data_IF_071322734521
#
_entry.id   IF_071322734521
#
_cell.length_a   1.000
_cell.length_b   1.000
_cell.length_c   1.000
_cell.angle_alpha   90.00
_cell.angle_beta   90.00
_cell.angle_gamma   90.00
#
_symmetry.space_group_name_H-M   'P 1'
#
loop_
_entity.id
_entity.type
_entity.pdbx_description
1 polymer ?
#
# COMPACT_ATOMS: atom_id res chain seq x y z
N UNK A 1 24.51 -23.91 43.17
CA UNK A 1 23.33 -23.88 42.46
C UNK A 1 22.77 -22.71 42.67
N UNK A 2 22.51 -22.01 43.39
CA UNK A 2 22.05 -20.28 43.86
C UNK A 2 22.60 -19.17 42.53
N UNK A 3 23.99 -19.16 42.75
CA UNK A 3 24.48 -18.29 41.75
C UNK A 3 24.63 -18.89 40.34
N UNK A 4 24.63 -20.21 39.72
CA UNK A 4 23.78 -20.06 38.49
C UNK A 4 22.20 -20.00 38.03
N UNK A 5 21.86 -20.23 38.65
CA UNK A 5 20.37 -19.35 38.69
C UNK A 5 20.48 -18.02 38.51
N UNK A 6 21.29 -17.41 39.60
CA UNK A 6 21.04 -16.05 39.21
C UNK A 6 21.75 -15.43 37.85
N UNK A 7 23.02 -16.75 37.34
CA UNK A 7 23.48 -15.74 36.34
C UNK A 7 22.81 -16.34 34.79
N UNK A 8 22.13 -17.21 35.06
CA UNK A 8 21.09 -17.13 34.01
C UNK A 8 19.34 -16.46 33.66
N UNK A 9 19.47 -16.05 35.18
CA UNK A 9 18.54 -15.09 35.38
C UNK A 9 18.89 -13.61 34.67
N UNK A 10 20.16 -13.49 34.80
CA UNK A 10 20.40 -12.03 34.73
C UNK A 10 21.13 -12.37 32.89
N UNK A 11 21.78 -13.35 32.41
CA UNK A 11 21.67 -13.74 31.12
C UNK A 11 20.41 -13.63 30.44
N UNK A 12 18.92 -13.51 31.03
CA UNK A 12 17.80 -13.64 30.37
C UNK A 12 17.39 -12.16 30.54
N UNK A 13 17.71 -11.41 31.55
CA UNK A 13 17.10 -9.73 31.86
C UNK A 13 18.33 -9.13 30.67
N UNK A 14 19.18 -9.29 30.61
CA UNK A 14 20.70 -8.83 29.73
C UNK A 14 19.78 -8.93 28.28
N UNK A 15 19.55 -10.09 27.95
CA UNK A 15 19.10 -10.24 26.77
C UNK A 15 17.76 -9.55 26.43
N UNK A 16 16.71 -9.25 27.03
CA UNK A 16 15.57 -8.47 27.35
C UNK A 16 16.30 -7.11 27.22
N UNK A 17 16.95 -6.38 27.79
CA UNK A 17 17.44 -4.83 27.32
C UNK A 17 18.13 -4.97 25.82
N UNK A 18 18.30 -5.63 25.50
CA UNK A 18 18.76 -5.66 24.06
C UNK A 18 17.67 -5.89 23.01
N UNK A 19 16.42 -6.25 23.52
CA UNK A 19 15.33 -6.54 22.53
C UNK A 19 14.48 -4.89 22.58
N UNK A 20 14.60 -3.83 23.92
CA UNK A 20 14.28 -2.31 23.30
C UNK A 20 14.97 -1.40 22.69
N UNK A 21 16.86 -1.97 22.18
CA UNK A 21 17.14 -0.89 21.04
C UNK A 21 16.76 -1.29 19.70
N UNK A 22 15.59 -0.30 19.82
CA UNK A 22 15.13 -0.87 18.10
C UNK A 22 16.18 0.66 17.12
N UNK A 23 16.89 -0.09 16.36
CA UNK A 23 17.60 0.74 15.75
C UNK A 23 17.29 2.22 14.81
N UNK A 24 17.35 3.70 15.40
CA UNK A 24 17.13 4.91 14.83
C UNK A 24 17.15 5.08 13.41
N UNK A 25 17.94 3.94 12.63
CA UNK A 25 17.71 4.06 10.94
C UNK A 25 16.41 3.29 10.92
N UNK A 26 15.18 3.60 10.56
CA UNK A 26 13.86 3.34 9.68
C UNK A 26 14.24 3.74 8.36
N UNK A 27 14.66 2.31 7.99
CA UNK A 27 14.64 2.44 6.14
C UNK A 27 12.98 2.27 5.99
N UNK A 28 12.57 3.21 5.01
CA UNK A 28 11.35 3.54 5.04
C UNK A 28 10.72 2.37 3.85
N UNK A 29 11.08 0.91 4.22
CA UNK A 29 10.97 -0.55 3.53
C UNK A 29 10.13 -1.53 4.29
N UNK A 30 8.99 -1.50 4.22
CA UNK A 30 8.05 -2.29 4.81
C UNK A 30 8.72 -3.82 4.71
N UNK A 31 9.45 -4.15 3.63
CA UNK A 31 9.60 -5.85 3.01
C UNK A 31 11.06 -5.52 4.26
N UNK A 32 11.83 -4.77 4.48
CA UNK A 32 12.93 -4.75 5.33
C UNK A 32 12.35 -5.21 6.65
N UNK A 33 11.34 -4.68 7.41
CA UNK A 33 10.51 -4.96 9.08
C UNK A 33 9.73 -6.07 8.63
N UNK A 34 9.55 -7.04 7.72
CA UNK A 34 9.02 -8.47 7.03
C UNK A 34 10.30 -9.17 7.07
N UNK A 35 11.34 -8.89 7.13
CA UNK A 35 12.49 -9.89 6.60
C UNK A 35 13.47 -9.71 8.10
N UNK A 36 13.09 -8.48 9.02
CA UNK A 36 13.45 -8.68 10.41
C UNK A 36 12.62 -9.52 11.80
N UNK A 37 11.28 -9.13 11.33
CA UNK A 37 10.72 -10.16 11.93
C UNK A 37 10.40 -11.96 11.43
N UNK A 38 10.94 -11.83 9.85
CA UNK A 38 10.86 -13.15 9.80
C UNK A 38 12.22 -13.88 10.45
N UNK A 39 12.78 -13.40 10.74
CA UNK A 39 14.55 -13.68 11.26
C UNK A 39 14.40 -13.68 12.97
N UNK A 40 13.70 -12.51 13.34
CA UNK A 40 13.24 -12.64 14.96
C UNK A 40 12.61 -13.85 15.11
N UNK A 41 11.66 -14.15 14.53
CA UNK A 41 10.28 -15.34 14.55
C UNK A 41 11.36 -16.79 14.40
N UNK A 42 12.13 -16.85 13.69
CA UNK A 42 13.23 -18.11 13.44
C UNK A 42 14.12 -18.01 14.39
N UNK A 43 14.85 -17.63 14.97
CA UNK A 43 15.82 -17.13 16.15
C UNK A 43 14.87 -17.50 17.64
N UNK A 44 13.73 -17.29 17.63
CA UNK A 44 12.74 -17.67 18.45
C UNK A 44 12.54 -18.97 18.80
N UNK A 45 11.63 -19.31 17.87
CA UNK A 45 11.77 -20.84 17.64
C UNK A 45 12.56 -22.26 17.61
N UNK A 46 13.58 -21.55 17.04
CA UNK A 46 15.18 -22.61 16.99
C UNK A 46 15.50 -22.58 18.73
N UNK A 47 15.49 -21.55 19.52
CA UNK A 47 15.81 -21.25 20.93
C UNK A 47 14.60 -22.81 21.65
N UNK A 48 13.18 -22.17 21.36
CA UNK A 48 12.13 -23.46 21.52
C UNK A 48 12.37 -24.41 21.51
N UNK A 49 12.52 -24.74 20.29
CA UNK A 49 12.93 -26.41 19.71
C UNK A 49 13.83 -27.01 20.56
N UNK A 50 15.04 -26.80 20.50
CA UNK A 50 15.91 -26.96 21.69
C UNK A 50 15.53 -27.41 22.88
N UNK A 51 14.72 -26.34 23.67
CA UNK A 51 14.30 -26.52 24.86
C UNK A 51 13.12 -27.99 24.82
N UNK A 52 12.51 -28.18 24.14
CA UNK A 52 11.38 -29.28 23.62
C UNK A 52 12.27 -30.20 23.47
N UNK A 53 13.36 -29.89 22.55
CA UNK A 53 14.32 -31.71 22.51
C UNK A 53 14.93 -31.83 23.33
N UNK A 54 15.40 -31.29 24.64
CA UNK A 54 16.39 -31.09 25.67
C UNK A 54 14.92 -31.72 26.96
N UNK A 55 13.33 -32.02 26.88
CA UNK A 55 12.53 -32.02 27.69
C UNK A 55 11.83 -33.82 26.93
N UNK A 56 12.32 -33.71 25.52
CA UNK A 56 11.87 -35.37 24.90
C UNK A 56 12.99 -35.67 25.50
N UNK A 57 14.03 -36.04 25.33
CA UNK A 57 15.13 -36.83 25.78
C UNK A 57 14.76 -37.09 27.16
N UNK A 58 14.08 -36.33 28.23
CA UNK A 58 14.05 -36.18 29.72
C UNK A 58 12.55 -36.99 29.66
N UNK A 59 11.75 -36.92 29.15
CA UNK A 59 10.76 -37.59 29.17
C UNK A 59 10.87 -39.41 28.69
N UNK A 60 11.83 -39.52 27.47
CA UNK A 60 12.19 -40.75 27.20
C UNK A 60 12.99 -41.34 28.44
N UNK A 61 13.63 -40.89 28.82
CA UNK A 61 14.67 -41.40 30.05
C UNK A 61 13.49 -41.99 31.41
N UNK A 62 12.73 -41.21 31.53
CA UNK A 62 11.66 -41.48 32.93
C UNK A 62 11.26 -42.38 31.76
N UNK A 63 10.53 -42.35 31.27
CA UNK A 63 9.20 -43.85 30.12
C UNK A 63 10.02 -45.07 30.67
N UNK A 64 11.57 -44.99 30.20
CA UNK A 64 12.93 -46.01 29.82
C UNK A 64 12.32 -46.72 31.84
N UNK A 65 12.98 -45.93 32.58
CA UNK A 65 13.25 -46.47 33.62
C UNK A 65 11.93 -46.48 34.50
N UNK A 66 10.70 -45.73 34.49
CA UNK A 66 9.20 -46.68 34.26
C UNK A 66 9.11 -48.14 33.84
N UNK A 67 9.19 -48.72 32.82
CA UNK A 67 9.25 -49.52 32.63
C UNK A 67 10.45 -51.10 33.59
N UNK A 68 11.44 -50.32 33.49
CA UNK A 68 12.51 -51.25 34.35
C UNK A 68 12.36 -51.41 35.64
N UNK A 69 11.61 -50.33 36.27
CA UNK A 69 11.64 -50.38 38.19
C UNK A 69 10.84 -51.25 38.40
N UNK A 70 11.15 -51.71 39.31
CA UNK A 70 10.47 -53.12 40.47
C UNK A 70 9.95 -52.82 41.45
N UNK A 71 10.32 -51.50 42.02
CA UNK A 71 9.57 -50.80 43.14
C UNK A 71 8.11 -50.05 43.05
N UNK A 72 7.50 -50.11 43.41
CA UNK A 72 6.19 -49.23 43.36
C UNK A 72 6.32 -48.16 43.54
N UNK A 73 6.47 -47.44 44.91
CA UNK A 73 7.08 -45.78 44.99
C UNK A 73 7.68 -45.40 44.34
N UNK A 74 8.93 -46.04 44.11
CA UNK A 74 9.71 -45.22 42.96
C UNK A 74 9.01 -45.32 41.48
N UNK A 75 8.07 -46.10 41.28
CA UNK A 75 7.21 -46.11 39.62
C UNK A 75 6.22 -45.06 39.83
N UNK A 76 5.73 -44.67 41.57
CA UNK A 76 4.96 -43.47 41.27
C UNK A 76 5.10 -42.53 41.37
N UNK A 77 6.29 -41.90 41.86
CA UNK A 77 7.27 -41.09 41.68
C UNK A 77 7.64 -40.38 39.87
N UNK A 78 8.57 -41.22 39.44
CA UNK A 78 8.70 -41.69 37.87
C UNK A 78 7.50 -41.16 37.08
N UNK A 79 5.82 -41.89 37.58
CA UNK A 79 4.84 -41.16 36.74
C UNK A 79 4.74 -39.94 37.22
N UNK A 80 4.50 -39.44 38.33
CA UNK A 80 4.11 -37.51 39.06
C UNK A 80 5.09 -36.74 38.06
N UNK A 81 6.49 -37.46 38.22
CA UNK A 81 7.61 -36.99 36.93
C UNK A 81 6.99 -36.48 35.61
N UNK A 82 7.01 -37.43 35.30
CA UNK A 82 6.51 -37.98 33.61
C UNK A 82 5.47 -36.84 33.55
N UNK A 83 4.31 -36.73 33.90
CA UNK A 83 3.23 -36.03 34.27
C UNK A 83 3.64 -34.44 34.33
N UNK A 84 4.74 -34.47 35.51
CA UNK A 84 4.75 -33.01 35.26
C UNK A 84 5.95 -32.72 33.87
N UNK A 85 6.37 -33.43 34.01
CA UNK A 85 7.24 -32.88 32.13
C UNK A 85 6.14 -32.78 31.30
N UNK A 86 5.19 -33.56 30.75
CA UNK A 86 4.35 -33.38 30.14
C UNK A 86 3.64 -31.96 30.15
N UNK A 87 3.66 -31.36 31.11
CA UNK A 87 2.64 -29.96 31.52
C UNK A 87 3.57 -29.13 31.48
N UNK A 88 5.27 -28.81 31.82
CA UNK A 88 5.71 -28.40 30.87
C UNK A 88 6.32 -28.08 29.67
N UNK A 89 6.03 -29.05 28.73
CA UNK A 89 6.21 -29.19 27.21
C UNK A 89 4.87 -28.05 26.65
N UNK A 90 3.93 -28.59 27.44
CA UNK A 90 2.65 -27.83 26.99
C UNK A 90 2.47 -26.29 27.08
N UNK A 91 3.65 -25.81 28.20
CA UNK A 91 3.53 -24.83 28.93
C UNK A 91 5.16 -24.28 27.79
N UNK A 92 5.67 -24.78 27.38
CA UNK A 92 6.52 -24.11 26.31
C UNK A 92 6.07 -23.87 24.66
N UNK A 93 5.25 -24.95 24.35
CA UNK A 93 4.26 -24.66 23.53
C UNK A 93 3.51 -23.54 23.44
N UNK A 94 3.23 -22.67 24.34
CA UNK A 94 1.91 -21.66 24.99
C UNK A 94 3.00 -20.72 25.03
N UNK A 95 4.26 -20.02 25.76
CA UNK A 95 5.39 -19.76 25.80
C UNK A 95 5.94 -19.59 24.56
N UNK A 96 6.36 -20.23 23.66
CA UNK A 96 6.63 -20.27 22.16
C UNK A 96 5.66 -19.27 20.82
N UNK A 97 4.13 -19.60 20.71
CA UNK A 97 3.23 -19.23 20.58
C UNK A 97 3.07 -17.83 21.02
N UNK A 98 3.47 -17.40 21.95
CA UNK A 98 3.41 -15.88 23.04
C UNK A 98 4.29 -15.13 22.25
N UNK A 99 5.70 -15.26 22.53
CA UNK A 99 6.55 -14.78 21.88
C UNK A 99 6.82 -14.62 20.44
N UNK A 100 6.28 -15.49 19.70
CA UNK A 100 6.06 -15.18 18.09
C UNK A 100 4.84 -14.29 17.92
N UNK A 101 3.93 -14.24 18.58
CA UNK A 101 2.50 -13.14 18.40
C UNK A 101 2.97 -11.83 18.88
N UNK A 102 4.14 -11.77 20.15
CA UNK A 102 4.84 -10.34 20.37
C UNK A 102 5.31 -9.99 19.29
N UNK A 103 6.40 -10.84 18.98
CA UNK A 103 7.31 -10.34 17.68
C UNK A 103 6.34 -9.80 16.74
N UNK A 104 5.47 -10.71 16.10
CA UNK A 104 5.06 -9.93 15.05
C UNK A 104 3.53 -8.90 15.19
N UNK A 105 3.71 -8.42 16.56
CA UNK A 105 2.19 -7.69 16.83
C UNK A 105 2.89 -6.29 16.90
N UNK A 106 4.32 -6.81 17.46
CA UNK A 106 5.71 -5.11 17.81
C UNK A 106 5.75 -4.82 16.22
N UNK A 107 5.97 -5.82 15.47
CA UNK A 107 6.45 -5.46 13.86
C UNK A 107 5.53 -5.27 12.94
N UNK A 108 4.18 -5.62 13.23
CA UNK A 108 2.87 -5.08 12.61
C UNK A 108 2.75 -3.63 12.76
N UNK A 109 3.05 -2.98 13.80
CA UNK A 109 3.03 -1.54 14.64
C UNK A 109 4.17 -0.95 13.48
N UNK A 110 4.99 -1.41 13.39
CA UNK A 110 6.11 -0.78 12.17
C UNK A 110 6.09 -0.91 10.98
N UNK A 111 5.20 -1.74 10.50
CA UNK A 111 4.60 -1.70 9.25
C UNK A 111 3.36 -1.03 9.14
N UNK A 112 2.22 -1.06 9.72
CA UNK A 112 1.56 0.20 9.66
C UNK A 112 1.92 1.70 9.80
N UNK A 113 2.82 2.12 10.56
CA UNK A 113 3.72 3.19 10.57
C UNK A 113 3.97 3.29 9.08
N UNK A 114 4.66 2.25 8.24
CA UNK A 114 5.77 2.50 7.36
C UNK A 114 4.41 2.71 5.98
N UNK A 115 3.35 1.55 6.11
CA UNK A 115 2.80 2.22 4.64
C UNK A 115 1.49 3.06 5.00
N UNK A 116 1.29 3.58 6.11
CA UNK A 116 0.83 4.85 6.25
C UNK A 116 1.70 6.10 5.67
N UNK A 117 2.81 6.44 5.56
CA UNK A 117 3.72 7.59 5.02
C UNK A 117 3.61 7.11 3.86
N UNK A 118 3.46 5.70 3.01
CA UNK A 118 3.25 5.86 1.62
C UNK A 118 2.10 5.66 0.56
N UNK A 119 0.54 5.83 1.80
CA UNK A 119 -0.49 6.28 0.95
C UNK A 119 -0.55 7.47 1.24
N UNK A 120 -0.03 8.15 2.32
CA UNK A 120 0.33 9.91 2.09
C UNK A 120 0.68 10.72 1.00
N UNK A 121 2.23 9.43 0.15
CA UNK A 121 2.56 9.80 -0.35
C UNK A 121 1.64 9.87 -1.89
N UNK A 122 0.99 8.97 -2.02
CA UNK A 122 0.10 8.75 -2.86
C UNK A 122 -1.17 9.46 -2.69
N UNK A 123 -1.11 10.12 -1.79
CA UNK A 123 -2.34 11.00 -1.69
C UNK A 123 -1.90 12.33 -2.00
N UNK A 124 -0.62 12.48 -1.96
CA UNK A 124 0.49 14.22 -2.41
C UNK A 124 -0.03 13.72 -3.88
N UNK A 125 0.99 12.63 -4.18
CA UNK A 125 0.68 12.09 -5.79
C UNK A 125 -0.51 12.55 -6.57
N UNK A 126 -1.94 11.98 -5.70
CA UNK A 126 -2.90 12.24 -6.96
C UNK A 126 -3.49 13.48 -6.84
N UNK A 127 -3.59 14.50 -5.04
CA UNK A 127 -3.48 15.87 -5.64
C UNK A 127 -2.88 16.56 -6.05
N UNK A 128 -1.53 16.33 -6.41
CA UNK A 128 -1.01 16.99 -7.67
C UNK A 128 -0.87 16.55 -8.83
N UNK A 129 -1.58 15.39 -9.39
CA UNK A 129 -1.80 14.99 -10.78
C UNK A 129 -2.87 15.85 -11.72
N UNK A 130 -2.83 16.18 -13.21
CA UNK A 130 -3.57 16.85 -13.69
C UNK A 130 -4.95 17.31 -13.18
N UNK A 131 -5.82 18.08 -13.16
CA UNK A 131 -7.01 18.19 -12.88
C UNK A 131 -8.04 18.01 -14.12
N UNK A 132 -9.29 17.52 -14.23
CA UNK A 132 -10.50 17.91 -14.79
C UNK A 132 -9.96 18.82 -15.82
N UNK A 133 -9.79 20.20 -15.08
CA UNK A 133 -9.53 21.44 -15.97
C UNK A 133 -8.35 21.66 -16.78
N UNK A 134 -7.55 20.71 -16.55
CA UNK A 134 -6.28 21.14 -17.40
C UNK A 134 -6.56 19.74 -18.59
N UNK A 135 -6.77 18.63 -18.32
CA UNK A 135 -6.97 17.83 -19.11
C UNK A 135 -7.74 18.27 -20.07
N UNK A 136 -8.92 18.69 -19.71
CA UNK A 136 -9.89 19.05 -21.22
C UNK A 136 -8.93 20.30 -21.58
N UNK A 137 -8.10 21.09 -21.54
CA UNK A 137 -7.49 22.14 -22.02
C UNK A 137 -6.46 21.29 -22.96
N UNK A 138 -6.28 20.39 -22.76
CA UNK A 138 -5.32 19.68 -23.95
C UNK A 138 -6.49 19.26 -24.95
N UNK A 139 -7.20 18.36 -25.05
CA UNK A 139 -7.95 18.61 -26.28
C UNK A 139 -8.74 19.56 -26.41
N UNK A 140 -9.07 20.69 -25.97
CA UNK A 140 -9.58 21.44 -26.34
C UNK A 140 -9.26 22.72 -27.54
N UNK A 141 -9.59 23.03 -28.89
CA UNK A 141 -8.93 23.70 -29.87
C UNK A 141 -9.04 25.22 -29.24
N UNK A 142 -10.12 25.76 -28.78
CA UNK A 142 -10.29 27.31 -28.13
C UNK A 142 -9.01 27.66 -27.34
N UNK A 143 -8.39 26.53 -27.24
CA UNK A 143 -6.71 26.81 -26.53
C UNK A 143 -5.99 27.35 -27.69
N UNK A 144 -6.09 26.89 -28.83
CA UNK A 144 -4.93 27.16 -29.77
C UNK A 144 -5.19 28.47 -30.28
N UNK A 145 -4.21 29.63 -30.36
CA UNK A 145 -4.42 30.68 -30.74
C UNK A 145 -4.79 30.63 -32.61
N UNK A 146 -3.48 29.36 -33.17
CA UNK A 146 -4.18 29.75 -34.71
C UNK A 146 -5.69 29.24 -34.64
N UNK A 147 -6.27 28.09 -33.85
CA UNK A 147 -7.51 28.16 -34.08
C UNK A 147 -8.61 29.12 -33.65
N UNK A 148 -7.90 30.01 -32.84
CA UNK A 148 -8.93 31.32 -32.54
C UNK A 148 -8.99 32.14 -33.67
N UNK A 149 -7.76 32.41 -34.54
CA UNK A 149 -7.97 33.50 -35.74
C UNK A 149 -8.37 33.27 -36.61
N UNK A 150 -8.42 31.57 -36.92
CA UNK A 150 -9.78 30.39 -37.64
C UNK A 150 -10.75 31.12 -37.72
N UNK A 151 -11.42 31.17 -36.51
CA UNK A 151 -12.15 30.83 -35.80
C UNK A 151 -12.87 33.01 -36.22
N UNK A 152 -12.21 33.99 -35.76
CA UNK A 152 -12.19 35.20 -36.09
C UNK A 152 -12.04 35.09 -37.63
N UNK A 153 -11.69 35.02 -38.49
CA UNK A 153 -11.66 35.12 -39.89
C UNK A 153 -12.86 35.10 -40.57
N UNK A 154 -13.01 33.40 -40.40
CA UNK A 154 -14.59 33.27 -40.21
C UNK A 154 -15.42 33.50 -39.97
N UNK A 155 -15.75 33.82 -39.07
CA UNK A 155 -16.55 35.01 -38.19
C UNK A 155 -16.90 36.61 -38.57
N UNK A 156 -15.36 36.76 -39.15
CA UNK A 156 -15.49 38.39 -40.20
C UNK A 156 -16.02 38.35 -41.62
N UNK A 157 -15.37 37.36 -42.42
CA UNK A 157 -15.92 36.94 -43.20
C UNK A 157 -16.81 36.51 -43.63
N UNK A 158 -17.96 36.20 -42.78
CA UNK A 158 -19.53 34.99 -42.49
C UNK A 158 -20.29 36.12 -43.29
N UNK A 159 -21.55 35.55 -44.29
CA UNK A 159 -22.48 36.09 -45.18
C UNK A 159 -23.39 36.21 -43.95
N UNK A 160 -24.06 37.59 -43.63
CA UNK A 160 -24.88 37.77 -42.43
C UNK A 160 -26.71 37.07 -42.54
N UNK A 161 -26.68 36.66 -44.13
CA UNK A 161 -28.00 35.74 -44.59
C UNK A 161 -27.75 33.97 -44.62
N UNK A 162 -26.50 33.79 -44.22
CA UNK A 162 -26.44 32.43 -44.24
C UNK A 162 -25.70 31.23 -43.71
N UNK A 163 -25.42 31.92 -42.14
CA UNK A 163 -24.13 31.42 -41.46
C UNK A 163 -25.48 31.02 -39.77
N UNK A 164 -24.98 29.76 -38.99
CA UNK A 164 -25.42 29.70 -38.28
C UNK A 164 -24.60 30.04 -36.85
N UNK A 165 -25.90 30.80 -35.74
CA UNK A 165 -25.06 30.89 -34.39
C UNK A 165 -25.28 30.32 -33.46
N UNK A 166 -24.90 29.01 -33.51
CA UNK A 166 -24.60 28.55 -32.09
C UNK A 166 -24.48 29.51 -30.79
N UNK A 167 -25.53 29.47 -29.66
CA UNK A 167 -25.70 29.94 -28.79
C UNK A 167 -24.57 30.12 -27.80
N UNK A 168 -23.77 30.90 -27.43
CA UNK A 168 -22.60 31.11 -26.27
C UNK A 168 -22.71 29.94 -25.24
N UNK A 169 -23.38 29.22 -24.88
CA UNK A 169 -23.42 27.73 -23.68
C UNK A 169 -22.79 26.67 -24.77
N UNK A 170 -23.18 26.57 -26.50
CA UNK A 170 -22.58 25.13 -26.96
C UNK A 170 -21.15 25.68 -27.92
N UNK A 171 -20.65 26.48 -27.75
CA UNK A 171 -19.45 27.76 -28.18
C UNK A 171 -18.72 26.98 -27.54
N UNK A 172 -18.31 26.78 -25.99
CA UNK A 172 -17.41 26.09 -25.17
C UNK A 172 -17.21 24.50 -25.52
N UNK A 173 -18.42 23.86 -25.88
CA UNK A 173 -18.00 22.08 -26.41
C UNK A 173 -17.26 22.34 -27.71
N UNK A 174 -16.37 21.55 -27.85
CA UNK A 174 -15.23 21.12 -28.23
C UNK A 174 -15.53 20.99 -29.60
N UNK A 175 -16.72 19.52 -29.72
CA UNK A 175 -16.95 19.10 -31.11
C UNK A 175 -18.06 19.87 -31.86
N UNK A 176 -18.64 21.11 -30.87
CA UNK A 176 -19.43 22.00 -31.56
C UNK A 176 -19.11 23.06 -32.18
N UNK A 177 -17.57 23.54 -31.20
CA UNK A 177 -16.77 24.53 -31.91
C UNK A 177 -16.12 24.35 -33.34
N UNK A 178 -15.61 23.01 -33.45
CA UNK A 178 -14.60 22.30 -34.76
C UNK A 178 -16.32 22.50 -35.56
N UNK A 179 -17.32 21.99 -35.50
CA UNK A 179 -18.24 21.76 -36.20
C UNK A 179 -18.73 22.93 -36.80
N UNK A 180 -19.14 24.58 -36.12
CA UNK A 180 -19.16 25.35 -36.20
C UNK A 180 -18.56 25.94 -36.80
N UNK A 181 -17.13 26.07 -36.83
CA UNK A 181 -16.21 26.56 -37.12
C UNK A 181 -16.25 26.23 -38.87
N UNK A 182 -15.91 25.11 -39.22
CA UNK A 182 -16.36 24.12 -40.31
C UNK A 182 -17.26 24.46 -41.30
N UNK A 183 -18.43 24.52 -40.36
CA UNK A 183 -19.73 25.08 -41.46
C UNK A 183 -20.00 26.36 -41.29
N UNK A 184 -19.29 27.35 -40.79
CA UNK A 184 -19.35 28.93 -41.04
C UNK A 184 -18.42 29.17 -42.01
N UNK A 185 -17.20 28.45 -42.34
CA UNK A 185 -16.33 28.39 -43.39
C UNK A 185 -16.65 28.16 -44.76
N UNK A 186 -17.40 27.09 -44.38
CA UNK A 186 -18.19 26.71 -46.03
C UNK A 186 -18.94 27.64 -46.55
N UNK A 187 -19.97 28.24 -45.89
CA UNK A 187 -21.05 29.42 -46.17
C UNK A 187 -20.08 30.67 -45.64
N UNK A 188 -19.04 31.10 -45.93
CA UNK A 188 -18.31 32.62 -45.40
C UNK A 188 -17.68 32.64 -47.01
N UNK A 189 -17.31 34.24 -47.37
CA UNK A 189 -17.12 34.91 -48.43
C UNK A 189 -15.22 34.18 -48.94
N UNK A 190 -14.83 33.42 -48.11
CA UNK A 190 -13.39 33.40 -48.77
C UNK A 190 -13.53 32.43 -49.76
N UNK A 191 -12.49 32.46 -50.85
CA UNK A 191 -11.61 31.93 -51.47
C UNK A 191 -11.39 30.56 -51.30
N UNK A 192 -11.70 29.82 -52.61
CA UNK A 192 -10.97 28.31 -52.67
C UNK A 192 -9.04 28.24 -51.32
N UNK A 193 -8.72 28.93 -52.21
CA UNK A 193 -7.20 28.62 -51.92
C UNK A 193 -7.13 29.38 -50.48
N UNK A 194 -7.91 30.70 -50.03
CA UNK A 194 -7.67 31.06 -48.22
C UNK A 194 -8.30 29.89 -47.45
N UNK A 195 -9.55 29.02 -48.25
CA UNK A 195 -10.04 27.87 -47.10
C UNK A 195 -8.68 27.03 -47.41
N UNK A 196 -8.33 26.66 -48.21
CA UNK A 196 -7.45 25.42 -48.04
C UNK A 196 -6.01 26.23 -47.19
N UNK A 197 -5.82 27.19 -47.31
CA UNK A 197 -4.62 27.54 -46.38
C UNK A 197 -4.84 27.93 -45.32
N UNK A 198 -5.89 28.10 -44.76
CA UNK A 198 -6.53 28.24 -42.98
C UNK A 198 -6.87 27.12 -42.74
N UNK A 199 -7.08 25.96 -43.58
CA UNK A 199 -7.40 24.45 -42.82
C UNK A 199 -6.43 24.11 -42.68
N UNK A 200 -5.24 23.85 -43.34
CA UNK A 200 -3.64 23.70 -43.36
C UNK A 200 -3.05 24.20 -41.81
N UNK A 201 -3.29 25.01 -41.29
CA UNK A 201 -2.94 25.90 -40.45
C UNK A 201 -3.44 25.17 -38.97
N UNK A 202 -4.77 24.40 -38.87
CA UNK A 202 -5.15 23.82 -37.62
C UNK A 202 -5.65 22.59 -38.09
N UNK A 203 -5.01 21.93 -38.97
CA UNK A 203 -5.83 20.71 -39.41
C UNK A 203 -5.12 19.80 -38.36
N UNK A 204 -4.29 19.93 -37.84
CA UNK A 204 -3.06 19.16 -36.71
C UNK A 204 -4.07 19.33 -35.33
N UNK A 205 -4.11 20.50 -35.23
CA UNK A 205 -5.13 20.66 -34.15
C UNK A 205 -6.34 20.42 -33.83
N UNK A 206 -7.16 19.73 -35.21
CA UNK A 206 -8.34 19.58 -34.98
C UNK A 206 -8.41 18.04 -34.85
N UNK A 207 -7.40 17.33 -35.75
CA UNK A 207 -6.92 15.65 -36.12
C UNK A 207 -6.96 15.67 -34.61
N UNK A 208 -5.65 16.34 -34.11
CA UNK A 208 -5.53 15.64 -31.71
C UNK A 208 -6.86 16.14 -31.66
N UNK A 209 -7.63 17.30 -31.64
CA UNK A 209 -8.89 17.36 -31.08
C UNK A 209 -9.79 15.90 -30.97
N UNK A 210 -9.89 15.49 -32.47
CA UNK A 210 -11.15 14.34 -32.45
C UNK A 210 -10.86 13.66 -32.43
N UNK A 211 -9.03 13.01 -32.23
CA UNK A 211 -8.65 11.67 -32.11
C UNK A 211 -8.86 11.65 -30.46
N UNK A 212 -7.74 12.54 -29.86
CA UNK A 212 -8.11 12.41 -28.26
C UNK A 212 -8.60 13.08 -27.00
N UNK A 213 -9.67 13.31 -27.92
CA UNK A 213 -10.45 14.03 -26.74
C UNK A 213 -11.30 12.93 -25.97
N UNK A 214 -11.79 11.76 -26.46
CA UNK A 214 -12.09 10.62 -25.68
C UNK A 214 -11.03 10.26 -25.02
N UNK A 215 -9.86 9.75 -25.21
CA UNK A 215 -8.57 9.01 -24.99
C UNK A 215 -8.57 10.15 -24.13
N UNK A 216 -8.20 11.43 -23.82
CA UNK A 216 -7.93 11.94 -22.45
C UNK A 216 -9.26 11.82 -21.53
N UNK A 217 -10.45 12.23 -22.16
CA UNK A 217 -11.66 11.60 -20.99
C UNK A 217 -11.59 10.76 -20.07
N UNK A 218 -10.77 10.14 -20.70
CA UNK A 218 -11.00 7.81 -20.30
C UNK A 218 -9.36 8.12 -19.36
N UNK A 219 -8.33 8.47 -19.68
CA UNK A 219 -7.19 8.84 -18.43
C UNK A 219 -7.70 9.95 -17.34
N UNK A 220 -8.77 10.63 -17.66
CA UNK A 220 -9.18 11.54 -16.70
C UNK A 220 -10.32 10.79 -15.35
N UNK A 221 -10.92 10.48 -16.09
CA UNK A 221 -11.70 9.03 -15.11
C UNK A 221 -11.18 8.03 -14.55
N UNK A 222 -9.87 7.43 -15.13
CA UNK A 222 -9.61 6.45 -14.89
C UNK A 222 -8.45 7.11 -13.29
N UNK A 223 -8.26 8.23 -13.80
CA UNK A 223 -7.33 8.67 -12.86
C UNK A 223 -8.38 9.60 -11.38
N UNK A 224 -9.28 9.56 -11.77
CA UNK A 224 -10.71 9.94 -10.94
C UNK A 224 -11.03 8.29 -10.00
N UNK A 225 -11.28 7.56 -10.39
CA UNK A 225 -11.28 6.55 -10.00
C UNK A 225 -9.80 5.75 -9.05
N UNK A 226 -8.50 6.41 -9.21
CA UNK A 226 -7.48 5.98 -8.69
C UNK A 226 -7.36 6.34 -7.62
N UNK A 227 -7.81 7.98 -7.60
CA UNK A 227 -8.12 9.05 -6.36
C UNK A 227 -9.04 8.91 -5.04
N UNK A 228 -10.32 7.96 -5.55
CA UNK A 228 -11.37 7.92 -4.54
C UNK A 228 -10.98 6.18 -3.83
N UNK A 229 -10.09 5.28 -4.65
CA UNK A 229 -9.50 3.88 -4.67
C UNK A 229 -8.42 4.68 -3.17
N UNK A 230 -7.81 5.24 -3.23
CA UNK A 230 -6.43 5.75 -2.76
C UNK A 230 -7.54 6.27 -1.37
N UNK A 231 -8.35 7.30 -1.20
CA UNK A 231 -8.83 8.00 -0.22
C UNK A 231 -9.18 6.45 0.74
N UNK A 232 -9.66 5.19 0.33
CA UNK A 232 -10.42 3.99 0.65
C UNK A 232 -9.37 3.49 1.77
N UNK A 233 -7.94 3.32 0.83
CA UNK A 233 -6.77 2.89 1.23
C UNK A 233 -6.51 3.63 2.58
N UNK A 234 -6.49 4.48 2.26
CA UNK A 234 -6.33 5.97 3.63
C UNK A 234 -7.81 5.51 5.01
N UNK A 235 -8.96 5.20 4.60
CA UNK A 235 -9.48 5.07 5.22
C UNK A 235 -9.70 3.55 6.80
N UNK A 236 -8.90 2.86 5.18
CA UNK A 236 -8.81 1.26 5.56
C UNK A 236 -7.56 0.95 6.82
N UNK A 237 -6.55 1.78 6.44
CA UNK A 237 -5.35 2.16 7.59
C UNK A 237 -5.47 1.97 8.77
N UNK A 238 -6.77 3.70 8.67
CA UNK A 238 -7.13 4.32 9.97
C UNK A 238 -7.69 3.54 10.83
N UNK A 239 -8.47 2.26 10.21
CA UNK A 239 -9.23 1.28 10.73
C UNK A 239 -8.32 0.19 11.39
N UNK A 240 -7.58 0.28 10.82
CA UNK A 240 -6.58 -0.93 11.16
C UNK A 240 -5.84 -0.48 12.53
N UNK A 241 -5.43 0.51 12.27
CA UNK A 241 -4.72 0.98 13.06
C UNK A 241 -5.51 1.30 14.63
N UNK A 242 -6.49 1.39 14.09
CA UNK A 242 -7.47 1.77 15.82
C UNK A 242 -7.41 0.33 16.34
N UNK A 243 -7.98 -0.48 15.10
CA UNK A 243 -8.12 -1.98 15.70
C UNK A 243 -6.75 -2.66 16.60
N UNK A 244 -5.51 -2.02 15.66
CA UNK A 244 -4.22 -2.55 16.19
C UNK A 244 -4.31 -2.47 17.76
N UNK A 245 -3.90 -0.99 17.90
CA UNK A 245 -4.18 -0.14 19.30
C UNK A 245 -5.15 -0.72 20.48
N UNK A 246 -6.41 -1.17 20.09
CA UNK A 246 -7.30 -1.50 20.96
C UNK A 246 -7.10 -2.07 21.80
N UNK A 247 -5.96 -3.43 21.65
CA UNK A 247 -5.66 -3.97 23.21
C UNK A 247 -4.67 -3.17 24.32
N UNK A 248 -4.15 -2.31 23.79
CA UNK A 248 -3.35 -1.62 24.75
C UNK A 248 -3.86 -0.12 25.17
N UNK A 249 -5.68 0.14 25.07
CA UNK A 249 -5.69 0.99 25.51
C UNK A 249 -5.74 2.29 24.34
N UNK A 250 -5.33 2.39 23.14
CA UNK A 250 -4.72 3.66 22.58
C UNK A 250 -5.82 3.83 21.68
N UNK A 251 -6.20 5.33 21.86
CA UNK A 251 -7.60 5.68 21.26
C UNK A 251 -7.39 7.10 20.29
N UNK A 252 -6.15 7.06 20.23
CA UNK A 252 -5.51 8.38 18.93
C UNK A 252 -5.85 7.76 17.97
N UNK A 253 -5.61 8.87 16.74
CA UNK A 253 -6.63 8.28 15.48
C UNK A 253 -4.86 8.16 14.78
N UNK A 254 -4.49 7.22 13.26
CA UNK A 254 -3.11 7.37 13.57
C UNK A 254 -2.90 8.62 12.61
N UNK A 255 -3.31 8.95 11.79
CA UNK A 255 -3.44 10.66 11.94
C UNK A 255 -2.76 11.88 13.12
N UNK A 256 -3.21 11.78 14.14
CA UNK A 256 -3.39 12.51 14.98
C UNK A 256 -1.67 11.62 16.28
N UNK A 257 -1.53 10.96 16.12
CA UNK A 257 -0.49 9.86 16.17
C UNK A 257 1.09 10.56 15.61
N UNK A 258 0.67 10.56 14.48
CA UNK A 258 1.75 10.96 13.43
C UNK A 258 2.05 12.25 13.66
N UNK A 259 0.97 13.49 13.53
CA UNK A 259 0.96 14.78 13.52
C UNK A 259 1.74 15.32 14.81
N UNK A 260 1.40 14.11 15.84
CA UNK A 260 2.20 14.77 17.03
C UNK A 260 3.24 13.80 17.62
N UNK A 261 3.93 13.37 16.52
CA UNK A 261 4.77 12.29 16.77
C UNK A 261 4.32 11.33 18.17
N UNK A 262 3.61 10.73 18.67
CA UNK A 262 2.96 9.82 19.83
C UNK A 262 3.58 8.37 19.83
N UNK A 263 4.25 8.18 18.87
CA UNK A 263 5.15 7.25 18.74
C UNK A 263 5.61 6.09 19.84
N UNK A 264 6.37 7.33 20.90
CA UNK A 264 6.65 7.08 22.29
C UNK A 264 5.51 6.61 23.38
N UNK A 265 4.52 7.28 23.22
CA UNK A 265 3.11 6.60 24.02
C UNK A 265 2.59 5.30 23.39
N UNK A 266 3.15 4.98 22.18
CA UNK A 266 2.73 3.58 21.96
C UNK A 266 3.29 2.57 22.39
N UNK A 267 4.83 2.78 22.02
CA UNK A 267 6.14 2.23 22.64
C UNK A 267 5.33 1.76 24.15
N UNK A 268 5.71 2.45 25.01
CA UNK A 268 5.08 2.34 26.45
C UNK A 268 4.20 1.87 26.92
N UNK A 269 2.58 1.99 26.21
CA UNK A 269 1.41 1.21 26.31
C UNK A 269 1.71 -0.15 25.91
N UNK A 270 2.51 -0.45 25.09
CA UNK A 270 2.51 -1.57 24.65
C UNK A 270 3.67 -2.91 25.55
N UNK A 271 4.48 -1.88 25.79
CA UNK A 271 5.46 -2.79 26.44
C UNK A 271 4.79 -2.67 27.74
N UNK A 272 4.26 -1.58 28.87
CA UNK A 272 2.93 -2.15 29.47
C UNK A 272 2.00 -3.08 29.44
N UNK A 273 1.72 -3.46 28.21
CA UNK A 273 0.25 -4.47 28.10
C UNK A 273 1.35 -6.00 27.64
N UNK A 274 2.45 -5.53 27.21
CA UNK A 274 3.35 -7.03 27.11
C UNK A 274 3.81 -7.47 28.53
N UNK A 275 4.10 -6.43 29.41
CA UNK A 275 4.85 -7.00 30.80
C UNK A 275 3.40 -7.33 31.43
N UNK A 276 1.97 -6.73 31.45
CA UNK A 276 1.01 -7.46 31.96
C UNK A 276 0.41 -8.81 31.46
N UNK A 277 0.92 -9.00 30.50
CA UNK A 277 0.85 -10.44 29.49
C UNK A 277 1.62 -11.46 30.35
N UNK A 278 2.93 -10.99 30.81
CA UNK A 278 3.90 -12.47 31.34
C UNK A 278 3.89 -12.06 32.81
N UNK A 279 3.12 -11.18 33.34
CA UNK A 279 2.68 -11.36 35.17
C UNK A 279 1.05 -12.47 34.76
N UNK A 280 0.48 -12.56 34.09
CA UNK A 280 -1.11 -12.88 33.69
C UNK A 280 -0.92 -14.47 34.15
N UNK A 281 -1.28 -15.24 34.89
CA UNK A 281 -1.80 -16.83 33.93
C UNK A 281 -3.48 -17.31 33.97
N UNK A 282 -2.95 -18.54 33.35
CA UNK A 282 -4.57 -18.96 32.92
C UNK A 282 -5.48 -18.45 31.76
N UNK A 283 -6.87 -18.05 31.92
CA UNK A 283 -7.70 -17.51 31.42
C UNK A 283 -7.82 -15.74 30.87
N UNK A 284 -7.21 -15.52 32.00
CA UNK A 284 -6.83 -14.27 31.55
C UNK A 284 -5.49 -13.81 30.70
N UNK A 285 -4.51 -14.51 30.59
CA UNK A 285 -3.07 -14.57 29.70
C UNK A 285 -4.01 -14.86 28.42
N UNK A 286 -4.65 -16.22 28.19
CA UNK A 286 -5.02 -16.90 26.98
C UNK A 286 -5.92 -15.84 26.22
N UNK A 287 -6.99 -14.82 27.07
CA UNK A 287 -7.52 -13.50 26.47
C UNK A 287 -6.79 -12.95 25.93
N UNK A 288 -5.71 -11.91 27.09
CA UNK A 288 -4.44 -10.93 26.00
C UNK A 288 -3.83 -11.05 24.90
N UNK A 289 -3.40 -12.86 25.12
CA UNK A 289 -3.24 -13.34 24.17
C UNK A 289 -3.81 -13.16 22.48
N UNK A 290 -5.66 -13.71 22.91
CA UNK A 290 -5.89 -13.71 21.26
C UNK A 290 -6.26 -11.81 21.34
N UNK A 291 -6.58 -11.07 21.88
CA UNK A 291 -6.81 -9.65 21.67
C UNK A 291 -5.79 -9.01 21.10
N UNK A 292 -4.06 -9.70 21.08
CA UNK A 292 -2.64 -9.13 20.26
C UNK A 292 -2.80 -9.92 18.74
N UNK A 293 -3.28 -11.38 18.58
CA UNK A 293 -3.15 -12.05 17.77
C UNK A 293 -4.19 -11.65 16.31
N UNK A 294 -5.28 -11.29 16.87
CA UNK A 294 -6.79 -11.08 16.01
C UNK A 294 -6.25 -9.69 14.76
N UNK A 295 -5.70 -8.80 15.68
CA UNK A 295 -5.33 -7.42 14.63
C UNK A 295 -4.09 -7.93 13.44
N UNK A 296 -3.56 -8.77 13.45
CA UNK A 296 -2.42 -9.58 12.95
C UNK A 296 -2.97 -10.07 11.75
N UNK A 297 -4.03 -10.65 11.40
CA UNK A 297 -4.89 -11.23 10.40
C UNK A 297 -5.02 -10.36 9.37
N UNK A 298 -5.57 -8.73 10.11
CA UNK A 298 -6.51 -7.56 9.83
C UNK A 298 -4.98 -6.76 9.17
N UNK A 299 -3.81 -7.06 9.76
CA UNK A 299 -2.60 -6.69 8.77
C UNK A 299 -2.56 -7.01 7.36
N UNK A 300 -2.58 -8.15 7.45
CA UNK A 300 -2.53 -9.26 6.36
C UNK A 300 -3.70 -9.07 5.13
N UNK A 301 -4.71 -8.76 5.84
CA UNK A 301 -5.67 -8.41 4.79
C UNK A 301 -5.71 -6.90 3.92
N UNK A 302 -5.05 -6.00 4.94
CA UNK A 302 -4.77 -4.75 4.25
C UNK A 302 -3.72 -5.07 3.80
N UNK A 303 -2.51 -5.53 3.81
CA UNK A 303 -1.33 -5.40 2.94
C UNK A 303 -1.65 -6.06 1.81
N UNK A 304 -2.17 -6.72 1.64
CA UNK A 304 -3.33 -7.36 -0.06
C UNK A 304 -3.90 -6.31 -0.97
N UNK A 305 -4.81 -6.04 0.21
CA UNK A 305 -5.47 -4.95 -0.24
C UNK A 305 -4.64 -3.90 -1.26
N UNK A 306 -3.81 -3.36 -0.11
CA UNK A 306 -2.57 -2.34 -0.42
C UNK A 306 -1.78 -2.86 -2.04
N UNK A 307 -1.41 -3.94 -1.56
CA UNK A 307 -0.51 -4.58 -2.87
C UNK A 307 -1.50 -4.34 -4.12
N UNK A 308 -2.66 -4.74 -4.06
CA UNK A 308 -3.28 -4.66 -5.17
C UNK A 308 -3.94 -3.54 -5.43
N UNK A 309 -4.44 -2.40 -4.56
CA UNK A 309 -4.27 -0.82 -5.60
C UNK A 309 -2.92 -0.97 -6.18
N UNK A 310 -1.77 -0.96 -5.29
CA UNK A 310 -0.51 -0.34 -6.23
C UNK A 310 -0.52 -1.28 -7.67
N UNK A 311 -0.78 -2.41 -7.85
CA UNK A 311 -0.58 -3.21 -9.05
C UNK A 311 -1.56 -2.52 -9.94
N UNK A 312 -2.82 -2.45 -9.67
CA UNK A 312 -3.83 -1.65 -10.23
C UNK A 312 -3.69 -0.13 -11.17
N UNK A 313 -2.92 0.32 -10.00
CA UNK A 313 -2.42 1.41 -9.99
C UNK A 313 -1.70 1.95 -11.31
N UNK A 314 -0.54 0.65 -10.97
CA UNK A 314 0.38 0.91 -12.29
C UNK A 314 0.16 -0.14 -13.47
N UNK A 315 -1.21 -1.24 -13.84
CA UNK A 315 -1.27 -1.03 -15.03
C UNK A 315 -2.68 -0.08 -15.54
N UNK A 316 -3.01 0.86 -14.98
CA UNK A 316 -3.67 1.59 -15.17
C UNK A 316 -2.60 3.01 -15.60
N UNK A 317 -1.28 3.14 -14.91
CA UNK A 317 -0.54 3.95 -15.71
C UNK A 317 0.26 3.99 -17.01
N UNK A 318 0.15 2.25 -17.00
CA UNK A 318 0.96 1.84 -18.60
C UNK A 318 0.16 1.90 -19.70
N UNK A 319 -1.52 1.57 -19.25
CA UNK A 319 -2.23 2.22 -20.05
C UNK A 319 -2.65 3.53 -20.68
N UNK A 320 -2.34 4.34 -19.36
CA UNK A 320 -2.34 5.92 -19.85
C UNK A 320 -1.43 5.93 -21.06
N UNK A 321 -0.15 5.26 -20.76
CA UNK A 321 1.12 5.21 -21.75
C UNK A 321 1.10 5.22 -23.24
N UNK A 322 -0.14 4.05 -23.13
CA UNK A 322 0.01 3.27 -24.31
C UNK A 322 -0.95 4.03 -25.41
N UNK A 323 -2.42 4.80 -24.42
CA UNK A 323 -3.08 5.73 -25.00
C UNK A 323 -2.60 6.94 -25.62
N UNK A 324 -1.45 7.62 -24.58
CA UNK A 324 -0.94 8.78 -25.40
C UNK A 324 -0.08 8.38 -26.27
N UNK A 325 0.23 7.03 -26.34
CA UNK A 325 1.15 6.92 -27.53
C UNK A 325 0.62 6.33 -29.03
N UNK A 326 -0.49 6.11 -28.78
CA UNK A 326 -1.72 5.95 -29.85
C UNK A 326 -1.99 6.76 -30.85
N UNK A 327 -1.86 7.95 -30.86
CA UNK A 327 -2.03 9.32 -31.47
C UNK A 327 -1.00 8.94 -32.76
N UNK A 328 -1.66 8.77 -33.44
CA UNK A 328 -0.98 8.30 -35.56
C UNK A 328 -0.39 9.11 -35.83
N UNK A 329 -0.62 10.44 -35.50
CA UNK A 329 -0.07 11.97 -36.32
C UNK A 329 0.58 12.71 -35.17
N UNK A 330 1.46 11.55 -34.71
CA UNK A 330 2.71 12.97 -33.59
C UNK A 330 3.50 13.51 -34.03
N UNK A 331 4.23 12.40 -34.91
CA UNK A 331 5.31 12.78 -36.15
C UNK A 331 5.20 13.97 -36.73
N UNK A 332 3.98 14.10 -37.76
CA UNK A 332 3.39 14.78 -38.54
C UNK A 332 3.03 16.17 -38.12
N UNK A 333 2.43 16.13 -36.75
CA UNK A 333 1.98 17.52 -36.03
C UNK A 333 2.95 17.56 -34.53
N UNK A 334 4.21 17.05 -34.32
CA UNK A 334 4.65 17.55 -33.56
C UNK A 334 4.86 19.13 -33.10
N UNK A 335 4.82 19.97 -34.36
CA UNK A 335 5.30 21.14 -34.23
C UNK A 335 4.00 21.72 -33.95
N UNK A 336 3.05 21.48 -33.17
CA UNK A 336 1.55 21.54 -33.03
C UNK A 336 1.43 21.05 -32.67
N UNK A 337 1.75 20.44 -31.63
CA UNK A 337 1.24 19.44 -30.22
C UNK A 337 1.34 20.24 -29.24
N UNK A 338 -0.05 20.49 -28.48
CA UNK A 338 0.73 21.45 -27.15
C UNK A 338 1.82 20.81 -26.35
N UNK A 339 2.43 21.79 -25.58
CA UNK A 339 3.42 21.36 -24.86
C UNK A 339 2.90 20.56 -23.26
N UNK A 340 1.39 21.10 -23.49
CA UNK A 340 0.96 20.21 -22.46
C UNK A 340 0.92 18.61 -22.52
N UNK A 341 0.82 18.47 -23.83
CA UNK A 341 0.66 16.93 -24.21
C UNK A 341 1.75 15.99 -23.90
N UNK A 342 3.09 16.89 -24.55
CA UNK A 342 4.24 16.46 -24.13
C UNK A 342 4.68 16.29 -22.22
N UNK A 343 4.16 17.11 -21.46
CA UNK A 343 4.33 17.18 -20.30
C UNK A 343 3.30 16.19 -19.67
N UNK A 344 2.56 15.72 -20.26
CA UNK A 344 1.05 14.63 -19.63
C UNK A 344 2.41 13.46 -19.65
N UNK A 345 3.07 13.54 -20.84
CA UNK A 345 3.62 11.86 -21.09
C UNK A 345 4.51 11.87 -20.14
N UNK A 346 5.19 12.63 -19.88
CA UNK A 346 6.82 12.29 -18.90
C UNK A 346 6.38 12.19 -17.10
N UNK A 347 4.99 13.24 -16.77
CA UNK A 347 3.94 12.85 -15.98
C UNK A 347 3.70 11.22 -15.42
N UNK A 348 3.15 10.61 -16.37
CA UNK A 348 3.23 9.52 -16.49
C UNK A 348 4.02 8.24 -16.53
N UNK A 349 5.07 9.08 -17.41
CA UNK A 349 6.69 7.71 -16.92
C UNK A 349 6.73 7.90 -15.75
N UNK A 350 6.95 9.36 -15.33
CA UNK A 350 7.71 9.13 -13.50
C UNK A 350 6.42 8.48 -12.61
N UNK A 351 5.48 8.70 -13.27
CA UNK A 351 4.27 7.81 -12.10
C UNK A 351 4.28 6.35 -12.15
N UNK A 352 4.76 5.88 -13.50
CA UNK A 352 5.20 4.19 -13.77
C UNK A 352 5.84 4.13 -12.50
N UNK A 353 7.31 5.21 -12.97
CA UNK A 353 8.77 4.69 -12.04
C UNK A 353 8.43 4.80 -10.60
N UNK A 354 7.36 6.16 -9.40
CA UNK A 354 6.96 5.87 -8.55
C UNK A 354 5.96 4.96 -8.18
N UNK A 355 5.68 4.16 -8.95
CA UNK A 355 4.29 2.79 -8.50
C UNK A 355 5.26 1.73 -8.77
N UNK A 356 6.50 1.46 -9.29
CA UNK A 356 7.43 0.27 -9.43
C UNK A 356 8.37 0.27 -8.00
N UNK A 357 9.03 1.76 -7.83
CA UNK A 357 9.71 1.84 -7.41
C UNK A 357 9.49 2.77 -5.49
N UNK A 358 9.02 3.80 -5.65
CA UNK A 358 8.45 4.45 -4.30
C UNK A 358 7.33 3.46 -3.55
N UNK A 359 6.45 3.27 -4.23
CA UNK A 359 5.27 2.52 -3.88
C UNK A 359 4.79 1.25 -3.44
N UNK A 360 6.21 0.57 -4.00
CA UNK A 360 6.58 -0.87 -4.30
C UNK A 360 5.86 -1.61 -3.85
N UNK A 361 4.96 -2.75 -3.65
CA UNK A 361 4.47 -3.73 -3.05
C UNK A 361 5.02 -4.13 -2.02
N UNK A 362 4.54 -4.68 -1.23
CA UNK A 362 4.68 -5.24 0.00
C UNK A 362 4.95 -7.48 -0.34
N UNK A 363 6.07 -7.59 -0.40
CA UNK A 363 6.51 -8.81 -1.36
C UNK A 363 6.38 -9.79 -0.07
N UNK A 364 4.97 -10.34 -0.12
CA UNK A 364 4.80 -11.32 0.74
C UNK A 364 4.39 -12.50 -0.14
N UNK A 365 5.35 -13.13 -0.45
CA UNK A 365 5.43 -14.47 -1.21
C UNK A 365 3.98 -15.92 -0.56
N UNK A 366 3.62 -16.10 -1.16
CA UNK A 366 2.44 -17.42 -0.23
C UNK A 366 2.43 -18.04 0.58
N UNK A 367 4.02 -18.74 0.32
CA UNK A 367 4.62 -19.50 1.45
C UNK A 367 4.75 -18.90 2.39
N UNK A 368 6.06 -17.49 2.50
CA UNK A 368 6.07 -16.37 3.80
C UNK A 368 4.74 -15.95 4.32
N UNK A 369 3.83 -16.01 3.33
CA UNK A 369 2.75 -15.44 4.36
C UNK A 369 1.96 -16.29 5.02
N UNK A 370 2.20 -17.82 4.35
CA UNK A 370 1.61 -18.90 5.68
C UNK A 370 2.69 -19.23 7.21
N UNK A 371 3.91 -19.15 6.30
CA UNK A 371 5.44 -19.42 7.33
C UNK A 371 4.36 -17.64 8.36
N UNK A 372 4.59 -16.90 8.09
CA UNK A 372 4.36 -15.48 8.92
C UNK A 372 3.05 -15.64 10.28
N UNK A 373 1.81 -16.29 9.20
CA UNK A 373 0.59 -16.03 9.61
C UNK A 373 0.27 -17.44 10.44
N UNK A 374 1.06 -18.74 10.47
CA UNK A 374 0.68 -19.91 10.65
C UNK A 374 2.19 -20.78 11.45
N UNK A 375 3.21 -20.15 11.00
CA UNK A 375 4.59 -20.94 11.39
C UNK A 375 5.24 -22.18 10.65
N UNK A 376 3.85 -22.51 9.32
CA UNK A 376 3.61 -23.48 8.83
C UNK A 376 5.18 -23.29 7.67
N UNK A 377 5.74 -23.83 7.57
CA UNK A 377 6.96 -24.11 6.43
C UNK A 377 6.25 -25.67 5.26
N UNK A 378 6.14 -24.62 4.24
CA UNK A 378 5.62 -25.89 3.16
C UNK A 378 6.39 -27.04 2.97
N UNK A 379 7.16 -26.84 3.46
CA UNK A 379 8.39 -28.12 3.07
C UNK A 379 8.40 -29.15 4.40
N UNK A 380 7.50 -29.06 5.24
CA UNK A 380 7.52 -29.66 6.46
C UNK A 380 5.82 -30.21 6.41
#
# INVERSE_FOLDING_TARGET
>A
MMKILLYLIAAILLSVSKLFAVNPSWKDDPNRVMTEMMWEIDASNKSFEQLFLEKEIELHQVTSQLSETADINYKIDLLIYKDKLKDEMKQLELESASDVSRIRYLKGLQIIRILYEKVLSLDHHFASTRTFSEINKIANPNQYPEFTKVQEIVQNKRDRKSGFDLTSVLGSNTLVSVVNTFSNMLVSGLTKEEKEAELKNVECIIDFTLRMQGDLNTIYFETAFLQKSNEKIKEDIEILFKDYTKPIDYSVTLEQCRGNDDWESIRKKVAEYLGKLDESSGVSQSRMYIDIEFPIDRLMQFINQYNGFIDQGSKFYEKFKIILNSYENEQQCQTKLPLEYQKLKNDIDVAIDKFNVAYKPVEINGSKMKEILYGINEYE
#
